data_IF_978909881929
#
_entry.id   IF_978909881929
#
_cell.length_a   1.000
_cell.length_b   1.000
_cell.length_c   1.000
_cell.angle_alpha   90.00
_cell.angle_beta   90.00
_cell.angle_gamma   90.00
#
_symmetry.space_group_name_H-M   'P 1'
#
loop_
_entity.id
_entity.type
_entity.pdbx_description
1 polymer ?
#
# COMPACT_ATOMS: atom_id res chain seq x y z
N UNK A 1 -8.46 -61.75 -103.95
CA UNK A 1 -7.13 -61.36 -104.22
C UNK A 1 -7.03 -60.05 -103.39
N UNK A 2 -6.14 -59.63 -103.07
CA UNK A 2 -5.55 -60.02 -101.58
C UNK A 2 -5.48 -58.98 -100.52
N UNK A 3 -5.59 -59.85 -99.26
CA UNK A 3 -4.50 -59.15 -98.06
C UNK A 3 -3.92 -58.56 -98.71
N UNK A 4 -2.71 -57.12 -97.53
CA UNK A 4 -2.67 -57.26 -96.18
C UNK A 4 -2.55 -56.29 -95.71
N UNK A 5 -3.06 -55.20 -94.21
CA UNK A 5 -2.26 -55.95 -93.16
C UNK A 5 -1.37 -55.00 -92.51
N UNK A 6 -1.87 -54.15 -91.23
CA UNK A 6 -0.62 -53.71 -90.44
C UNK A 6 -1.09 -52.69 -89.23
N UNK A 7 -1.34 -53.41 -87.91
CA UNK A 7 -0.93 -52.93 -87.18
C UNK A 7 -1.39 -51.86 -85.73
N UNK A 8 -2.53 -51.95 -85.24
CA UNK A 8 -2.71 -51.35 -83.97
C UNK A 8 -1.30 -50.44 -83.57
N UNK A 9 -1.34 -49.39 -83.21
CA UNK A 9 -0.82 -48.46 -82.09
C UNK A 9 -2.29 -48.10 -80.99
N UNK A 10 -1.67 -48.20 -79.79
CA UNK A 10 -2.61 -47.96 -78.76
C UNK A 10 -1.79 -46.88 -77.81
N UNK A 11 -2.54 -45.53 -78.41
CA UNK A 11 -1.70 -44.54 -77.47
C UNK A 11 -2.57 -44.07 -76.64
N UNK A 12 -3.04 -44.60 -75.21
CA UNK A 12 -3.84 -43.82 -74.26
C UNK A 12 -2.60 -42.48 -73.68
N UNK A 13 -2.95 -41.28 -73.67
CA UNK A 13 -2.94 -40.72 -72.75
C UNK A 13 -3.91 -39.53 -72.07
N UNK A 14 -4.48 -40.13 -70.98
CA UNK A 14 -4.86 -39.29 -69.99
C UNK A 14 -5.17 -37.85 -70.23
N UNK A 15 -6.38 -37.42 -70.12
CA UNK A 15 -7.09 -36.26 -69.34
C UNK A 15 -6.24 -35.94 -68.13
N UNK A 16 -5.71 -34.91 -68.05
CA UNK A 16 -5.27 -34.14 -67.14
C UNK A 16 -6.32 -32.42 -66.76
N UNK A 17 -7.66 -32.74 -66.23
CA UNK A 17 -8.45 -31.50 -65.79
C UNK A 17 -7.64 -30.95 -64.32
N UNK A 18 -6.74 -29.53 -65.19
CA UNK A 18 -6.63 -28.78 -63.67
C UNK A 18 -7.88 -28.10 -63.34
N UNK A 19 -8.02 -29.23 -61.88
CA UNK A 19 -8.86 -28.66 -60.93
C UNK A 19 -7.91 -27.70 -59.92
N UNK A 20 -7.86 -26.50 -60.03
CA UNK A 20 -7.29 -25.58 -58.76
C UNK A 20 -8.94 -24.94 -57.91
N UNK A 21 -8.89 -25.80 -57.51
CA UNK A 21 -9.90 -25.82 -56.13
C UNK A 21 -9.20 -25.80 -55.07
N UNK A 22 -8.17 -24.71 -54.63
CA UNK A 22 -8.06 -24.25 -53.55
C UNK A 22 -9.13 -24.08 -52.49
N UNK A 23 -9.89 -25.06 -52.24
CA UNK A 23 -10.45 -24.86 -50.88
C UNK A 23 -9.73 -24.86 -49.58
N UNK A 24 -8.75 -24.04 -49.28
CA UNK A 24 -8.05 -24.58 -47.90
C UNK A 24 -9.39 -24.37 -46.93
N UNK A 25 -9.81 -25.64 -47.00
CA UNK A 25 -10.69 -26.36 -45.77
C UNK A 25 -10.07 -26.36 -44.82
N UNK A 26 -10.41 -25.05 -43.55
CA UNK A 26 -9.48 -24.86 -42.39
C UNK A 26 -9.71 -25.91 -41.65
N UNK A 27 -8.75 -26.42 -41.35
CA UNK A 27 -9.05 -27.70 -40.51
C UNK A 27 -9.35 -27.52 -39.29
N UNK A 28 -10.15 -28.07 -38.38
CA UNK A 28 -10.86 -27.73 -36.98
C UNK A 28 -9.50 -27.39 -35.91
N UNK A 29 -8.78 -28.28 -36.18
CA UNK A 29 -7.81 -28.13 -34.96
C UNK A 29 -6.81 -26.48 -35.60
N UNK A 30 -6.79 -26.60 -36.74
CA UNK A 30 -6.01 -25.06 -37.14
C UNK A 30 -6.97 -23.69 -36.96
N UNK A 31 -8.24 -24.08 -36.82
CA UNK A 31 -9.35 -23.03 -36.01
C UNK A 31 -9.24 -22.90 -34.60
N UNK A 32 -8.99 -24.05 -34.38
CA UNK A 32 -8.83 -24.17 -32.99
C UNK A 32 -7.73 -23.22 -32.29
N UNK A 33 -6.69 -23.36 -33.24
CA UNK A 33 -5.05 -23.10 -32.40
C UNK A 33 -5.02 -21.01 -33.02
N UNK A 34 -5.28 -21.12 -34.20
CA UNK A 34 -5.71 -19.89 -34.67
C UNK A 34 -6.51 -19.01 -33.29
N UNK A 35 -7.96 -19.51 -32.85
CA UNK A 35 -8.58 -19.10 -31.77
C UNK A 35 -7.27 -18.85 -30.51
N UNK A 36 -6.91 -19.90 -29.98
CA UNK A 36 -5.94 -20.11 -29.03
C UNK A 36 -5.10 -19.21 -28.97
N UNK A 37 -4.61 -19.05 -30.20
CA UNK A 37 -3.33 -18.21 -30.90
C UNK A 37 -4.03 -16.18 -30.18
N UNK A 38 -5.05 -16.19 -31.03
CA UNK A 38 -5.53 -14.69 -30.32
C UNK A 38 -6.07 -14.41 -29.46
N UNK A 39 -6.55 -15.61 -28.44
CA UNK A 39 -6.93 -15.55 -27.14
C UNK A 39 -5.52 -15.06 -26.34
N UNK A 40 -4.36 -15.82 -26.52
CA UNK A 40 -3.13 -15.59 -25.71
C UNK A 40 -2.66 -14.20 -26.34
N UNK A 41 -2.65 -13.76 -27.65
CA UNK A 41 -2.58 -12.31 -28.03
C UNK A 41 -2.95 -11.12 -27.36
N UNK A 42 -4.24 -11.68 -26.74
CA UNK A 42 -5.74 -10.54 -26.36
C UNK A 42 -5.55 -10.34 -24.89
N UNK A 43 -4.74 -11.41 -24.41
CA UNK A 43 -4.44 -11.48 -22.49
C UNK A 43 -3.15 -11.08 -22.46
N UNK A 44 -2.09 -11.61 -23.60
CA UNK A 44 -0.79 -10.57 -23.11
C UNK A 44 -0.94 -9.07 -23.48
N UNK A 45 -1.84 -8.83 -24.74
CA UNK A 45 -1.63 -7.65 -24.45
C UNK A 45 -2.65 -6.75 -23.28
N UNK A 46 -3.56 -7.20 -22.70
CA UNK A 46 -4.25 -6.84 -21.67
C UNK A 46 -3.06 -6.48 -20.37
N UNK A 47 -2.49 -8.07 -20.37
CA UNK A 47 -1.64 -8.40 -19.05
C UNK A 47 -0.47 -6.88 -18.91
N UNK A 48 0.01 -6.63 -20.55
CA UNK A 48 1.03 -5.70 -20.35
C UNK A 48 0.31 -4.58 -20.32
N UNK A 49 -0.52 -3.94 -20.97
CA UNK A 49 -1.53 -2.73 -20.38
C UNK A 49 -1.80 -2.91 -18.97
N UNK A 50 -2.06 -3.66 -18.70
CA UNK A 50 -2.10 -3.52 -16.78
C UNK A 50 -0.69 -3.19 -16.10
N UNK A 51 0.48 -3.70 -16.38
CA UNK A 51 1.92 -3.74 -16.28
C UNK A 51 2.08 -2.14 -16.58
N UNK A 52 2.00 -1.99 -18.05
CA UNK A 52 1.79 -0.45 -17.93
C UNK A 52 1.42 0.34 -17.33
N UNK A 53 0.47 0.29 -17.14
CA UNK A 53 -0.77 0.91 -16.30
C UNK A 53 -0.49 1.07 -14.48
N UNK A 54 0.16 -0.02 -14.17
CA UNK A 54 1.06 -0.27 -12.42
C UNK A 54 2.17 0.79 -12.56
N UNK A 55 3.46 0.19 -13.84
CA UNK A 55 4.13 1.00 -13.95
C UNK A 55 4.00 2.78 -14.20
N UNK A 56 3.44 3.29 -14.81
CA UNK A 56 3.12 4.33 -14.98
C UNK A 56 2.69 4.90 -13.36
N UNK A 57 2.18 4.35 -12.66
CA UNK A 57 1.00 4.77 -11.58
C UNK A 57 2.50 4.62 -10.46
N UNK A 58 2.96 3.45 -9.97
CA UNK A 58 3.96 3.67 -9.17
C UNK A 58 5.64 4.79 -10.05
N UNK A 59 5.77 4.34 -10.79
CA UNK A 59 6.60 5.53 -11.62
C UNK A 59 5.82 7.07 -11.48
N UNK A 60 4.97 7.07 -11.79
CA UNK A 60 3.97 8.50 -10.99
C UNK A 60 4.57 9.01 -9.16
N UNK A 61 4.25 7.84 -8.65
CA UNK A 61 4.50 7.49 -7.23
C UNK A 61 5.58 7.95 -6.94
N UNK A 62 6.99 7.50 -7.94
CA UNK A 62 7.93 7.46 -7.32
C UNK A 62 8.99 8.38 -7.92
N UNK A 63 8.43 9.59 -9.09
CA UNK A 63 9.03 10.76 -9.64
C UNK A 63 7.97 12.31 -9.04
N UNK A 64 7.12 11.80 -8.56
CA UNK A 64 6.36 12.95 -7.49
C UNK A 64 6.80 12.99 -6.20
N UNK A 65 7.88 11.99 -5.45
CA UNK A 65 9.05 12.04 -4.45
C UNK A 65 10.36 12.63 -4.93
N UNK A 66 11.14 12.27 -6.26
CA UNK A 66 12.10 12.81 -6.41
C UNK A 66 12.48 14.36 -6.61
N UNK A 67 11.93 15.16 -6.15
CA UNK A 67 12.46 16.54 -5.41
C UNK A 67 13.26 16.19 -4.23
N UNK A 68 14.40 16.57 -4.21
CA UNK A 68 15.28 16.78 -3.43
C UNK A 68 14.57 17.91 -2.34
N UNK A 69 14.00 17.28 -1.51
CA UNK A 69 13.13 18.34 -0.29
C UNK A 69 13.81 17.90 0.19
N UNK A 70 15.00 18.81 1.20
CA UNK A 70 15.54 18.18 2.83
C UNK A 70 14.04 17.73 3.57
N UNK A 71 14.45 16.04 3.29
CA UNK A 71 13.53 15.29 4.31
C UNK A 71 12.94 16.33 5.69
N UNK A 72 11.46 16.14 5.72
CA UNK A 72 11.33 17.54 6.95
C UNK A 72 11.37 16.65 8.13
N UNK A 73 12.66 17.09 8.72
CA UNK A 73 12.80 16.13 10.60
C UNK A 73 11.66 16.77 11.52
N UNK A 74 10.91 15.57 12.08
CA UNK A 74 10.13 16.60 12.84
C UNK A 74 11.67 16.33 14.43
N UNK A 75 11.06 17.20 14.94
CA UNK A 75 11.84 17.58 16.07
C UNK A 75 11.55 17.22 17.32
N UNK A 76 9.80 16.34 16.99
CA UNK A 76 9.17 16.12 18.63
C UNK A 76 9.13 14.61 18.31
N UNK A 77 9.15 13.43 18.44
CA UNK A 77 8.84 12.10 18.51
C UNK A 77 7.06 12.18 18.62
N UNK A 78 6.30 13.30 19.35
CA UNK A 78 4.97 13.11 19.55
C UNK A 78 4.92 13.20 18.08
N UNK A 79 4.69 14.53 17.21
CA UNK A 79 4.82 14.67 15.92
C UNK A 79 4.78 13.91 14.94
N UNK A 80 6.01 13.54 14.97
CA UNK A 80 6.39 12.24 14.16
C UNK A 80 5.34 11.35 14.07
N UNK A 81 5.20 10.31 15.45
CA UNK A 81 4.05 9.68 15.31
C UNK A 81 2.74 9.88 15.20
N UNK A 82 2.15 11.10 15.44
CA UNK A 82 1.15 11.82 14.66
C UNK A 82 1.07 11.92 13.02
N UNK A 83 2.05 12.43 12.66
CA UNK A 83 2.31 12.68 10.81
C UNK A 83 2.31 11.30 10.63
N UNK A 84 3.03 10.03 11.10
CA UNK A 84 2.98 8.74 10.36
C UNK A 84 1.68 7.87 10.31
N UNK A 85 0.93 8.63 11.39
CA UNK A 85 -0.50 8.06 11.84
C UNK A 85 -1.79 8.41 10.67
N UNK A 86 -1.50 10.04 10.43
CA UNK A 86 -2.11 10.38 9.55
C UNK A 86 -1.76 10.22 8.25
N UNK A 87 -0.56 9.69 7.53
CA UNK A 87 -0.34 9.03 6.80
C UNK A 87 -1.16 7.78 6.12
N UNK A 88 -0.63 6.99 7.17
CA UNK A 88 -1.19 5.51 6.82
C UNK A 88 -2.79 5.92 7.12
N UNK A 89 -3.44 6.69 7.60
CA UNK A 89 -5.14 6.65 7.18
C UNK A 89 -5.54 7.77 5.69
N UNK A 90 -4.72 8.19 5.38
CA UNK A 90 -4.81 8.50 3.51
C UNK A 90 -4.46 7.72 3.11
N UNK A 91 -3.72 6.65 3.03
CA UNK A 91 -3.61 5.38 2.19
C UNK A 91 -4.58 4.64 2.32
N UNK A 92 -5.19 4.78 3.78
CA UNK A 92 -6.77 3.78 3.46
C UNK A 92 -7.46 4.11 3.25
N UNK A 93 -8.23 5.68 3.07
CA UNK A 93 -8.94 6.07 2.95
C UNK A 93 -9.29 6.07 1.29
N UNK A 94 -7.90 6.29 0.51
CA UNK A 94 -7.48 5.65 -0.78
C UNK A 94 -7.69 4.11 -1.33
N UNK A 95 -7.47 3.47 -0.69
CA UNK A 95 -7.82 1.81 -0.70
C UNK A 95 -9.44 1.91 -0.20
N UNK A 96 -10.19 2.73 0.27
CA UNK A 96 -12.23 2.79 0.55
C UNK A 96 -12.39 3.21 -0.99
N UNK A 97 -11.31 4.56 -1.30
CA UNK A 97 -12.05 4.77 -2.50
C UNK A 97 -11.45 3.97 -4.08
N UNK A 98 -11.08 3.01 -3.59
CA UNK A 98 -10.82 2.16 -5.11
C UNK A 98 -11.68 1.22 -4.88
N UNK A 99 -12.35 0.57 -3.38
CA UNK A 99 -13.31 -0.44 -3.13
C UNK A 99 -14.34 0.23 -3.48
N UNK A 100 -14.88 1.09 -3.33
CA UNK A 100 -16.04 1.74 -3.78
C UNK A 100 -16.10 1.86 -5.40
N UNK A 101 -14.91 2.27 -6.24
CA UNK A 101 -15.20 2.59 -7.04
C UNK A 101 -14.62 0.83 -8.49
N UNK A 102 -14.80 -0.07 -7.31
CA UNK A 102 -15.10 -1.53 -8.12
C UNK A 102 -16.58 -2.55 -7.60
N UNK A 103 -16.89 -1.71 -6.86
CA UNK A 103 -18.39 -2.15 -6.24
C UNK A 103 -18.39 -3.09 -5.39
N UNK A 104 -16.97 -3.17 -4.07
CA UNK A 104 -17.01 -4.44 -3.44
C UNK A 104 -17.47 -3.48 -2.18
N UNK A 105 -18.21 -3.55 -2.08
CA UNK A 105 -19.25 -2.73 -0.45
C UNK A 105 -19.17 -3.64 1.02
N UNK A 106 -18.32 -5.15 0.66
CA UNK A 106 -18.01 -6.05 1.90
C UNK A 106 -16.96 -5.51 1.96
N UNK A 107 -15.52 -5.12 1.14
CA UNK A 107 -14.10 -4.84 1.80
C UNK A 107 -14.38 -3.26 2.26
N UNK A 108 -15.36 -2.43 1.61
CA UNK A 108 -15.85 -1.00 2.25
C UNK A 108 -15.80 -0.96 3.75
N UNK A 109 -16.35 -1.96 4.06
CA UNK A 109 -17.30 -1.74 5.35
C UNK A 109 -16.65 -2.68 6.35
N UNK A 110 -15.51 -3.29 6.12
CA UNK A 110 -14.64 -4.13 6.60
C UNK A 110 -13.32 -2.94 6.89
N UNK A 111 -12.95 -2.15 5.92
CA UNK A 111 -11.73 -1.34 6.25
C UNK A 111 -12.16 -0.17 7.16
N UNK A 112 -13.57 0.36 6.96
CA UNK A 112 -14.17 0.79 7.98
C UNK A 112 -14.12 0.42 8.99
N UNK A 113 -14.28 -0.56 9.54
CA UNK A 113 -14.55 -0.87 10.47
C UNK A 113 -12.92 -1.10 11.38
N UNK A 114 -12.20 -1.65 10.62
CA UNK A 114 -10.89 -1.59 11.00
C UNK A 114 -10.42 0.19 11.29
N UNK A 115 -10.46 1.07 10.72
CA UNK A 115 -10.18 2.17 10.55
C UNK A 115 -11.21 3.13 11.99
N UNK A 116 -12.12 2.03 12.21
CA UNK A 116 -12.79 2.67 13.57
C UNK A 116 -11.91 2.30 14.48
N UNK A 117 -11.80 0.95 15.03
CA UNK A 117 -11.17 0.38 15.75
C UNK A 117 -9.83 1.27 16.06
N UNK A 118 -9.12 1.49 14.81
CA UNK A 118 -7.69 2.20 14.89
C UNK A 118 -7.97 3.64 15.52
N UNK A 119 -8.81 4.31 14.79
CA UNK A 119 -8.91 5.22 15.62
C UNK A 119 -9.39 6.00 17.08
N UNK A 120 -10.38 4.64 17.12
CA UNK A 120 -10.60 4.51 19.14
C UNK A 120 -9.44 4.33 19.63
N UNK A 121 -8.30 3.39 19.50
CA UNK A 121 -7.11 3.30 20.07
C UNK A 121 -5.94 4.40 19.66
N UNK A 122 -6.20 5.02 18.92
CA UNK A 122 -5.37 6.30 19.29
C UNK A 122 -5.62 7.76 19.89
N UNK A 123 -7.39 7.42 19.64
CA UNK A 123 -7.95 8.30 20.94
C UNK A 123 -7.11 8.03 22.47
N UNK A 124 -7.27 6.95 22.57
CA UNK A 124 -7.35 6.63 23.99
C UNK A 124 -5.68 6.46 23.97
N UNK A 125 -4.62 6.80 23.11
CA UNK A 125 -2.64 6.77 23.61
C UNK A 125 -3.01 8.35 23.52
N UNK A 126 -3.81 9.08 22.37
CA UNK A 126 -3.82 10.72 22.93
C UNK A 126 -4.09 11.04 23.91
N UNK A 127 -5.04 10.33 25.20
CA UNK A 127 -5.55 10.69 26.06
C UNK A 127 -4.61 10.60 27.15
N UNK A 128 -4.07 9.51 27.11
CA UNK A 128 -2.56 9.02 28.06
C UNK A 128 -1.35 9.91 27.86
N UNK A 129 -1.37 10.96 26.14
CA UNK A 129 0.00 11.57 26.15
C UNK A 129 -0.29 12.44 26.64
N UNK A 130 -1.13 13.27 26.35
CA UNK A 130 -2.16 14.81 27.13
C UNK A 130 -1.93 14.30 28.86
N UNK A 131 -2.31 13.52 29.14
CA UNK A 131 -2.58 13.46 31.00
C UNK A 131 -0.66 13.01 31.69
N UNK A 132 -0.21 11.83 30.82
CA UNK A 132 1.14 11.55 31.35
C UNK A 132 2.10 11.78 30.52
N UNK A 133 2.44 12.27 29.41
CA UNK A 133 2.98 12.73 28.23
C UNK A 133 3.29 11.25 27.49
N UNK A 134 4.59 11.75 26.29
CA UNK A 134 4.69 10.49 25.33
C UNK A 134 5.41 9.28 25.82
N UNK A 135 6.39 9.72 27.20
CA UNK A 135 7.29 8.72 27.59
C UNK A 135 6.67 7.50 28.10
N UNK A 136 5.33 7.80 28.69
CA UNK A 136 4.22 7.35 29.11
C UNK A 136 3.59 5.99 28.04
N UNK A 137 3.26 6.82 27.45
CA UNK A 137 2.69 5.97 25.57
C UNK A 137 3.50 5.21 25.35
N UNK A 138 5.47 5.43 24.96
CA UNK A 138 6.09 4.43 24.92
C UNK A 138 5.87 3.00 25.55
N UNK A 139 6.06 3.64 27.15
CA UNK A 139 6.02 2.16 28.00
C UNK A 139 4.88 1.62 27.65
N UNK A 140 3.39 1.82 27.84
CA UNK A 140 2.03 1.68 27.22
C UNK A 140 2.07 1.15 26.14
N UNK A 141 2.71 1.49 25.23
CA UNK A 141 2.52 0.68 23.59
C UNK A 141 3.63 -0.48 23.97
N UNK A 142 4.91 -0.52 24.25
CA UNK A 142 6.54 -1.63 24.55
C UNK A 142 5.84 -2.69 25.22
N UNK A 143 4.81 -2.75 26.16
CA UNK A 143 4.46 -3.81 26.96
C UNK A 143 4.03 -5.23 26.09
N UNK A 144 4.70 -6.19 25.81
CA UNK A 144 4.00 -7.02 25.34
C UNK A 144 3.01 -8.55 25.75
N UNK A 145 2.20 -7.67 26.62
CA UNK A 145 1.10 -8.51 27.51
C UNK A 145 0.11 -7.97 27.23
N UNK A 146 -0.83 -7.11 26.49
CA UNK A 146 -1.95 -6.42 26.19
C UNK A 146 -3.10 -7.31 25.50
N UNK A 147 -3.31 -8.36 25.59
CA UNK A 147 -4.62 -8.99 25.27
C UNK A 147 -5.61 -8.62 26.55
N UNK A 148 -5.99 -7.63 26.58
CA UNK A 148 -7.32 -7.24 26.57
C UNK A 148 -8.40 -7.19 28.24
N UNK A 149 -7.47 -7.39 28.81
CA UNK A 149 -8.21 -7.83 30.54
C UNK A 149 -7.75 -6.93 31.55
N UNK A 150 -6.46 -5.81 31.41
CA UNK A 150 -5.48 -5.28 32.67
C UNK A 150 -5.68 -3.61 32.07
N UNK A 151 -6.60 -3.29 31.42
CA UNK A 151 -5.91 -1.68 30.76
C UNK A 151 -5.09 -0.81 32.20
N UNK A 152 -5.89 -0.23 33.33
CA UNK A 152 -6.29 0.28 34.77
C UNK A 152 -4.42 -0.06 35.25
N UNK A 153 -4.46 -1.67 34.82
CA UNK A 153 -2.98 -1.82 35.61
C UNK A 153 -1.98 -1.58 35.02
N UNK A 154 -2.03 -1.65 33.53
CA UNK A 154 -1.14 -1.61 32.41
C UNK A 154 -0.57 0.16 32.36
N UNK A 155 -1.79 1.16 32.77
CA UNK A 155 -1.39 2.35 32.93
C UNK A 155 -0.38 2.48 33.92
N UNK A 156 -0.92 2.02 35.23
CA UNK A 156 -0.06 2.08 36.62
C UNK A 156 0.97 1.89 36.44
N UNK A 157 1.16 0.58 35.64
CA UNK A 157 2.81 0.25 35.20
C UNK A 157 3.41 1.02 34.54
N UNK A 158 2.81 1.76 33.81
CA UNK A 158 3.46 2.34 32.48
C UNK A 158 4.18 3.80 33.19
N UNK A 159 2.86 4.27 33.81
CA UNK A 159 3.64 5.77 34.75
C UNK A 159 4.34 5.76 35.38
N UNK A 160 4.37 4.57 36.05
CA UNK A 160 5.88 4.23 37.30
C UNK A 160 6.98 3.49 36.66
N UNK A 161 7.16 2.54 35.56
CA UNK A 161 8.40 2.96 34.69
C UNK A 161 8.57 4.15 33.81
N UNK A 162 7.79 5.15 33.74
CA UNK A 162 8.22 6.90 32.92
C UNK A 162 8.90 7.13 33.79
N UNK A 163 7.96 7.12 35.02
CA UNK A 163 8.79 7.79 36.10
C UNK A 163 9.83 7.70 36.40
N UNK A 164 10.65 6.19 37.10
CA UNK A 164 11.44 5.94 37.12
C UNK A 164 12.96 5.84 36.29
N UNK A 165 12.42 5.96 35.00
CA UNK A 165 13.46 6.70 33.79
C UNK A 165 13.45 7.86 33.40
N UNK A 166 12.60 8.98 33.79
CA UNK A 166 12.54 9.94 34.43
C UNK A 166 13.67 10.45 35.51
N UNK A 167 13.54 9.96 36.73
CA UNK A 167 14.46 9.95 37.92
C UNK A 167 15.73 9.68 37.74
N UNK A 168 15.82 8.59 36.91
CA UNK A 168 16.91 7.93 36.46
C UNK A 168 18.02 8.32 35.64
N UNK A 169 17.48 9.28 34.78
CA UNK A 169 18.46 10.05 34.59
C UNK A 169 19.40 11.54 35.16
N UNK A 170 20.72 10.88 35.27
CA UNK A 170 21.82 11.65 36.02
C UNK A 170 21.19 13.14 35.19
N UNK A 171 21.33 13.97 36.43
CA UNK A 171 20.98 15.37 36.15
C UNK A 171 22.59 15.73 36.17
N UNK A 172 22.81 16.38 34.08
CA UNK A 172 24.05 16.80 33.45
C UNK A 172 23.76 18.25 34.37
N UNK A 173 24.34 18.68 35.27
CA UNK A 173 24.39 20.01 36.28
C UNK A 173 25.04 20.86 35.12
N UNK A 174 24.44 21.97 35.17
CA UNK A 174 24.88 22.58 34.02
C UNK A 174 25.92 23.46 34.98
N UNK A 175 27.38 23.08 34.37
CA UNK A 175 28.30 23.85 35.11
C UNK A 175 27.96 25.66 35.75
N UNK A 176 27.73 25.89 36.96
CA UNK A 176 27.35 26.89 37.49
C UNK A 176 28.38 28.07 37.42
N UNK A 177 28.01 28.86 36.30
CA UNK A 177 28.85 30.14 36.31
C UNK A 177 28.08 31.55 37.15
N UNK A 178 28.42 31.90 38.50
CA UNK A 178 27.57 32.39 39.09
C UNK A 178 26.97 33.56 38.72
N UNK A 179 25.83 34.07 38.68
CA UNK A 179 24.60 35.22 39.03
C UNK A 179 23.64 35.16 39.46
N UNK A 180 23.51 35.61 40.92
CA UNK A 180 22.27 36.57 41.43
C UNK A 180 20.58 35.74 41.45
N UNK A 181 20.29 35.74 42.20
CA UNK A 181 19.08 35.63 43.13
C UNK A 181 17.80 35.71 42.58
N UNK A 182 17.02 34.98 41.97
CA UNK A 182 15.83 35.15 41.97
C UNK A 182 14.50 34.08 42.28
N UNK A 183 14.20 33.55 42.89
CA UNK A 183 12.74 32.92 43.11
C UNK A 183 11.90 33.02 41.98
N UNK A 184 12.37 32.06 41.22
CA UNK A 184 11.14 32.09 40.24
C UNK A 184 10.78 30.07 40.12
N UNK A 185 9.52 29.91 40.34
CA UNK A 185 9.22 28.97 40.91
C UNK A 185 8.82 28.33 39.34
N UNK A 186 9.01 27.75 38.35
CA UNK A 186 9.39 27.25 37.37
C UNK A 186 8.04 25.88 37.10
N UNK A 187 7.36 26.42 36.83
CA UNK A 187 5.64 25.59 36.89
C UNK A 187 5.79 25.55 34.94
N UNK A 188 6.74 23.91 34.99
CA UNK A 188 6.78 23.38 33.71
C UNK A 188 5.44 22.64 32.87
N UNK A 189 4.01 23.59 33.39
CA UNK A 189 3.00 23.48 33.19
C UNK A 189 1.97 24.06 31.80
N UNK A 190 2.74 25.02 31.65
CA UNK A 190 2.35 25.95 30.73
C UNK A 190 2.24 26.48 28.99
N UNK A 191 3.23 25.20 28.53
CA UNK A 191 3.19 24.94 27.22
C UNK A 191 2.23 24.73 26.14
N UNK A 192 1.06 24.63 26.82
CA UNK A 192 -0.48 24.38 25.66
C UNK A 192 -1.74 24.86 26.39
N UNK A 193 -1.74 25.75 27.25
CA UNK A 193 -3.18 26.55 27.22
C UNK A 193 -2.92 27.99 26.55
N UNK A 194 -2.75 27.87 25.04
CA UNK A 194 -3.73 29.07 24.06
C UNK A 194 -4.52 28.62 23.52
N UNK A 195 -5.60 29.25 23.80
CA UNK A 195 -7.10 29.13 22.71
C UNK A 195 -6.13 29.41 21.17
N UNK A 196 -7.00 28.80 19.83
CA UNK A 196 -6.64 28.58 19.00
C UNK A 196 -6.58 29.48 18.37
N UNK A 197 -6.44 30.15 17.26
CA UNK A 197 -7.11 31.36 16.30
C UNK A 197 -8.52 30.89 16.04
N UNK A 198 -9.64 31.33 16.13
CA UNK A 198 -10.72 31.06 14.74
C UNK A 198 -10.13 31.99 13.97
N UNK A 199 -10.39 31.09 12.77
CA UNK A 199 -10.66 32.08 11.21
C UNK A 199 -12.29 32.24 11.32
#
# INVERSE_FOLDING_TARGET
MSEEGSDHDERRATTQHAENSNETELSTDGAISLFTSALNNALEKQKHSLINHFEARLGKSVKATGVDQPEFVFHSEGIKVQHSFNTERLERLAAVESCIKLGNASEVSEIISQEKEIIRKRNKILKIADKHGWDTVKEYLDSPLADNKEDASDLRAAISRASRKRSSKPYSKPESSNSGSGKGEFNSRSFFRGPWPSQ
#
